data_IF_356768473716
#
_entry.id   IF_356768473716
#
_cell.length_a   1.000
_cell.length_b   1.000
_cell.length_c   1.000
_cell.angle_alpha   90.00
_cell.angle_beta   90.00
_cell.angle_gamma   90.00
#
_symmetry.space_group_name_H-M   'P 1'
#
loop_
_entity.id
_entity.type
_entity.pdbx_description
1 polymer ?
#
# COMPACT_ATOMS: atom_id res chain seq x y z
N UNK A 1 5.16 17.54 -7.16
CA UNK A 1 5.33 16.77 -8.36
C UNK A 1 6.81 16.39 -8.69
N UNK A 2 7.74 17.43 -8.61
CA UNK A 2 9.03 17.12 -8.59
C UNK A 2 9.94 16.23 -7.43
N UNK A 3 9.46 16.26 -6.24
CA UNK A 3 9.83 15.17 -5.26
C UNK A 3 9.62 13.84 -5.95
N UNK A 4 8.31 13.68 -6.08
CA UNK A 4 8.08 12.10 -6.63
C UNK A 4 8.22 11.87 -7.76
N UNK A 5 8.62 12.49 -8.55
CA UNK A 5 10.32 11.91 -9.51
C UNK A 5 10.87 12.02 -9.37
N UNK A 6 11.56 12.28 -8.51
CA UNK A 6 12.89 12.17 -7.79
C UNK A 6 13.11 10.74 -7.29
N UNK A 7 11.98 10.28 -6.28
CA UNK A 7 12.07 8.86 -5.82
C UNK A 7 10.57 8.37 -6.51
N UNK A 8 10.97 7.46 -7.07
CA UNK A 8 9.51 6.79 -7.73
C UNK A 8 9.34 5.48 -7.11
N UNK A 9 9.88 5.17 -5.89
CA UNK A 9 9.64 3.85 -5.46
C UNK A 9 10.66 4.00 -4.14
N UNK A 10 9.75 3.86 -2.93
CA UNK A 10 10.30 3.02 -1.59
C UNK A 10 9.89 2.07 -1.31
N UNK A 11 10.18 1.40 -0.02
CA UNK A 11 10.06 -0.08 0.42
C UNK A 11 8.80 0.50 1.86
N UNK A 12 9.23 1.90 2.11
CA UNK A 12 8.45 2.17 3.01
C UNK A 12 6.90 2.77 2.48
N UNK A 13 6.08 3.06 3.68
CA UNK A 13 4.73 3.58 3.65
C UNK A 13 4.16 4.15 4.64
N UNK A 14 2.99 4.89 4.44
CA UNK A 14 2.17 5.35 5.74
C UNK A 14 1.04 4.67 6.45
N UNK A 15 0.75 4.95 7.67
CA UNK A 15 -0.17 3.75 7.85
C UNK A 15 -1.24 3.85 7.25
N UNK A 16 -1.95 4.62 6.48
CA UNK A 16 -3.22 5.02 5.35
C UNK A 16 -3.02 4.09 4.38
N UNK A 17 -2.10 4.04 3.67
CA UNK A 17 -1.17 3.51 2.68
C UNK A 17 -1.56 1.83 2.91
N UNK A 18 -1.17 1.21 3.84
CA UNK A 18 -1.28 -0.27 4.74
C UNK A 18 -2.78 -0.17 4.66
N UNK A 19 -3.65 0.60 5.41
CA UNK A 19 -5.14 0.42 5.49
C UNK A 19 -5.67 0.83 4.08
N UNK A 20 -5.42 1.31 2.77
CA UNK A 20 -6.45 1.51 1.97
C UNK A 20 -5.97 0.36 1.01
N UNK A 21 -4.97 -0.57 1.04
CA UNK A 21 -4.16 -2.22 0.73
C UNK A 21 -5.31 -2.99 1.09
N UNK A 22 -5.29 -2.94 2.64
CA UNK A 22 -5.92 -4.31 3.50
C UNK A 22 -7.44 -4.03 3.16
N UNK A 23 -7.97 -2.43 3.18
CA UNK A 23 -9.52 -2.33 2.81
C UNK A 23 -10.04 -2.81 1.26
N UNK A 24 -9.01 -2.56 0.08
CA UNK A 24 -9.10 -3.11 -1.06
C UNK A 24 -9.19 -4.55 -1.40
N UNK A 25 -7.89 -5.02 -1.29
CA UNK A 25 -7.62 -6.24 -1.83
C UNK A 25 -7.57 -6.97 -0.03
N UNK A 26 -7.84 -6.84 0.86
CA UNK A 26 -7.48 -7.96 1.64
C UNK A 26 -5.93 -8.16 2.43
N UNK A 27 -6.53 -9.36 3.56
CA UNK A 27 -5.04 -9.90 3.73
C UNK A 27 -4.78 -11.25 3.34
N UNK A 28 -3.91 -12.26 3.14
CA UNK A 28 -3.61 -13.49 3.43
C UNK A 28 -2.57 -14.03 4.32
N UNK A 29 -3.07 -15.09 5.23
CA UNK A 29 -1.97 -16.31 5.57
C UNK A 29 -0.76 -16.70 5.08
N UNK A 30 0.22 -16.70 5.89
CA UNK A 30 1.85 -16.43 5.25
C UNK A 30 1.72 -17.90 3.78
N UNK A 31 0.66 -18.99 4.41
CA UNK A 31 0.72 -20.05 3.29
C UNK A 31 0.52 -19.73 1.96
N UNK A 32 -0.61 -18.63 1.64
CA UNK A 32 -1.48 -19.03 0.95
C UNK A 32 -0.63 -17.76 -0.31
N UNK A 33 0.44 -16.74 0.52
CA UNK A 33 1.35 -16.24 -0.55
C UNK A 33 2.61 -16.15 0.09
N UNK A 34 3.77 -16.59 0.19
CA UNK A 34 4.98 -17.14 0.37
C UNK A 34 5.68 -16.59 0.35
N UNK A 35 7.18 -16.35 1.31
CA UNK A 35 7.55 -15.13 0.83
C UNK A 35 8.44 -15.76 -0.34
N UNK A 36 8.98 -14.84 -1.27
CA UNK A 36 9.98 -15.15 -2.11
C UNK A 36 11.85 -14.63 -2.17
N UNK A 37 12.69 -15.11 -2.79
CA UNK A 37 13.71 -14.17 -2.80
C UNK A 37 14.15 -12.98 -2.87
N UNK A 38 12.69 -12.32 -3.80
CA UNK A 38 12.71 -10.67 -3.72
C UNK A 38 12.10 -10.11 -2.82
N UNK A 39 11.25 -11.05 -2.22
CA UNK A 39 10.49 -10.43 -0.67
C UNK A 39 11.41 -9.97 0.39
N UNK A 40 12.53 -10.92 0.71
CA UNK A 40 13.09 -10.88 1.52
C UNK A 40 14.22 -9.34 1.32
N UNK A 41 14.67 -9.48 -0.15
CA UNK A 41 15.73 -8.27 -0.98
C UNK A 41 15.26 -7.76 -1.67
N UNK A 42 14.55 -6.42 -1.91
CA UNK A 42 13.64 -5.91 -3.00
C UNK A 42 14.48 -4.71 -3.45
N UNK A 43 16.06 -4.39 -3.40
CA UNK A 43 16.68 -3.97 -3.83
C UNK A 43 16.98 -4.12 -5.41
N UNK A 44 17.34 -4.93 -5.77
CA UNK A 44 17.28 -5.57 -7.55
C UNK A 44 15.94 -5.26 -7.90
N UNK A 45 14.86 -5.79 -7.22
CA UNK A 45 13.58 -5.82 -8.21
C UNK A 45 13.23 -4.51 -8.00
N UNK A 46 13.29 -3.56 -7.28
CA UNK A 46 13.03 -2.36 -6.84
C UNK A 46 13.88 -1.15 -8.30
N UNK A 47 15.08 -1.55 -8.35
CA UNK A 47 15.87 -1.36 -9.26
C UNK A 47 15.25 -1.39 -10.41
N UNK A 48 15.12 -2.28 -10.82
CA UNK A 48 14.91 -2.74 -12.37
C UNK A 48 13.04 -2.07 -12.47
N UNK A 49 11.82 -2.17 -11.31
CA UNK A 49 11.14 -1.39 -11.43
C UNK A 49 10.93 -0.07 -11.47
N UNK A 50 11.64 0.59 -10.93
CA UNK A 50 12.32 2.24 -11.11
C UNK A 50 12.63 2.51 -12.83
N UNK A 51 13.57 1.64 -13.00
CA UNK A 51 13.75 1.68 -14.45
C UNK A 51 12.85 1.44 -15.52
N UNK A 52 11.71 0.70 -15.56
CA UNK A 52 10.85 0.33 -16.08
C UNK A 52 9.53 1.37 -16.10
N UNK A 53 9.41 2.09 -14.75
CA UNK A 53 8.48 2.95 -14.80
C UNK A 53 9.10 4.48 -15.21
N UNK A 54 10.60 4.56 -15.03
CA UNK A 54 11.09 5.75 -15.81
C UNK A 54 10.97 6.11 -17.30
N UNK A 55 10.93 4.85 -17.94
CA UNK A 55 11.01 4.30 -19.20
C UNK A 55 9.51 4.32 -19.67
N UNK A 56 8.25 4.17 -18.92
CA UNK A 56 7.52 4.22 -19.34
C UNK A 56 6.82 5.33 -19.47
N UNK A 57 7.03 6.54 -17.89
CA UNK A 57 6.86 7.85 -17.65
C UNK A 57 7.61 8.86 -18.78
N UNK A 58 8.15 8.60 -19.85
CA UNK A 58 9.35 8.87 -20.74
C UNK A 58 8.44 8.48 -21.80
N UNK A 59 8.06 7.35 -22.25
CA UNK A 59 7.42 7.28 -23.91
C UNK A 59 5.71 7.43 -23.75
N UNK A 60 5.22 8.07 -22.52
CA UNK A 60 4.23 8.45 -22.49
C UNK A 60 4.40 10.32 -22.30
N UNK A 61 5.33 10.75 -22.23
CA UNK A 61 5.64 12.19 -22.34
C UNK A 61 5.75 12.41 -24.17
N UNK A 62 7.09 11.61 -24.63
CA UNK A 62 6.61 11.77 -25.67
C UNK A 62 5.54 11.43 -26.86
N UNK A 63 4.70 10.02 -26.51
CA UNK A 63 3.60 10.06 -26.83
C UNK A 63 2.56 11.37 -26.91
N UNK A 64 2.79 12.19 -25.65
CA UNK A 64 2.06 13.45 -25.51
C UNK A 64 2.27 14.48 -26.75
N UNK A 65 3.62 14.40 -26.63
CA UNK A 65 4.71 15.73 -27.46
C UNK A 65 3.79 15.44 -29.01
N UNK A 66 4.10 13.97 -29.13
CA UNK A 66 3.48 13.99 -30.57
C UNK A 66 1.96 13.96 -30.95
N UNK A 67 1.38 14.69 -30.04
CA UNK A 67 0.06 14.66 -30.37
C UNK A 67 -1.39 13.41 -30.00
N UNK A 68 -0.58 12.63 -29.13
CA UNK A 68 -1.64 11.39 -28.51
C UNK A 68 -2.56 12.05 -28.11
N UNK A 69 -4.10 12.00 -28.10
CA UNK A 69 -4.72 12.23 -26.82
C UNK A 69 -4.80 11.52 -25.61
N UNK A 70 -5.78 11.73 -24.77
CA UNK A 70 -5.95 11.63 -23.66
C UNK A 70 -6.42 9.62 -23.48
N UNK A 71 -6.89 9.29 -24.01
CA UNK A 71 -7.56 7.96 -24.94
C UNK A 71 -6.68 6.37 -25.18
N UNK A 72 -5.46 7.50 -26.16
CA UNK A 72 -4.36 7.08 -26.35
C UNK A 72 -3.35 6.74 -25.52
N UNK A 73 -3.34 7.98 -24.58
CA UNK A 73 -2.40 7.66 -23.75
C UNK A 73 -2.77 6.86 -22.50
N UNK A 74 -3.88 6.89 -22.35
CA UNK A 74 -4.43 5.33 -21.28
C UNK A 74 -4.27 3.87 -21.51
N UNK A 75 -4.82 4.18 -22.88
CA UNK A 75 -4.45 2.63 -23.48
C UNK A 75 -2.82 2.32 -23.43
N UNK A 76 -2.26 3.04 -23.42
CA UNK A 76 -0.74 2.98 -23.33
C UNK A 76 -0.50 2.56 -21.99
N UNK A 77 -0.49 3.17 -21.30
CA UNK A 77 -0.63 3.49 -19.90
C UNK A 77 -1.17 1.93 -19.31
N UNK A 78 -2.09 1.47 -19.71
CA UNK A 78 -2.70 0.65 -19.51
C UNK A 78 -2.04 -0.69 -19.79
N UNK A 79 -1.40 -0.91 -21.31
CA UNK A 79 -0.39 -1.54 -21.46
C UNK A 79 0.82 -1.78 -20.82
N UNK A 80 1.60 -0.74 -20.50
CA UNK A 80 2.63 -0.49 -19.59
C UNK A 80 2.24 -1.22 -18.05
N UNK A 81 1.30 -0.84 -17.31
CA UNK A 81 0.88 -1.23 -15.92
C UNK A 81 1.07 -2.77 -16.12
N UNK A 82 0.45 -3.22 -17.05
CA UNK A 82 0.47 -4.99 -17.32
C UNK A 82 1.85 -5.35 -17.35
N UNK A 83 2.74 -4.74 -18.12
CA UNK A 83 3.92 -5.03 -17.74
C UNK A 83 4.60 -4.92 -16.57
N UNK A 84 4.44 -4.26 -15.47
CA UNK A 84 4.70 -3.54 -14.23
C UNK A 84 4.18 -5.18 -13.80
N UNK A 85 2.91 -4.82 -13.51
CA UNK A 85 2.16 -6.20 -12.66
C UNK A 85 2.94 -7.39 -13.10
N UNK A 86 3.57 -7.92 -14.56
CA UNK A 86 4.07 -8.95 -14.83
C UNK A 86 5.27 -9.10 -14.06
N UNK A 87 5.85 -8.26 -14.48
CA UNK A 87 7.31 -7.98 -13.47
C UNK A 87 6.98 -8.29 -11.83
N UNK A 88 6.21 -7.99 -11.02
CA UNK A 88 5.80 -7.96 -9.95
C UNK A 88 5.35 -9.55 -9.25
N UNK A 89 4.62 -9.86 -10.49
CA UNK A 89 4.59 -11.43 -10.42
C UNK A 89 5.52 -12.09 -10.27
N UNK A 90 6.30 -11.89 -10.87
CA UNK A 90 7.48 -12.74 -11.63
C UNK A 90 8.23 -12.98 -10.15
N UNK A 91 8.78 -11.61 -9.53
CA UNK A 91 9.57 -11.17 -7.94
C UNK A 91 8.72 -11.89 -7.29
N UNK A 92 7.90 -11.61 -6.72
CA UNK A 92 6.76 -12.15 -5.57
C UNK A 92 6.20 -12.62 -5.80
N UNK A 93 5.48 -13.72 -6.71
CA UNK A 93 4.32 -14.21 -7.23
C UNK A 93 3.00 -13.86 -7.53
N UNK A 94 2.20 -14.69 -7.73
CA UNK A 94 0.61 -13.71 -7.87
C UNK A 94 0.06 -14.32 -7.07
N UNK A 95 -0.51 -12.71 -6.27
CA UNK A 95 -1.51 -12.61 -5.10
C UNK A 95 -3.01 -13.94 -5.82
N UNK A 96 -3.53 -14.43 -4.73
CA UNK A 96 -4.37 -15.19 -4.81
C UNK A 96 -5.75 -14.90 -5.09
N UNK A 97 -6.52 -15.05 -5.64
CA UNK A 97 -7.67 -14.56 -6.14
C UNK A 97 -8.54 -15.53 -4.42
N UNK A 98 -8.57 -16.44 -4.35
CA UNK A 98 -8.93 -17.32 -3.11
C UNK A 98 -8.05 -18.31 -3.08
N UNK A 99 -8.56 -18.36 -1.76
CA UNK A 99 -7.38 -19.36 -0.74
C UNK A 99 -8.29 -19.96 -0.08
N UNK A 100 -8.06 -21.71 0.27
CA UNK A 100 -7.85 -22.52 1.56
C UNK A 100 -7.88 -21.85 2.94
N UNK A 101 -8.35 -21.92 3.88
CA UNK A 101 -8.28 -21.13 5.22
C UNK A 101 -8.52 -22.71 6.14
N UNK A 102 -7.45 -23.53 6.62
CA UNK A 102 -7.25 -24.39 7.60
C UNK A 102 -6.28 -23.85 9.00
N UNK A 103 -7.05 -23.84 9.76
CA UNK A 103 -6.20 -23.31 11.31
C UNK A 103 -6.76 -23.91 12.01
N UNK A 104 -5.69 -24.59 13.05
CA UNK A 104 -6.19 -25.14 13.98
C UNK A 104 -6.48 -23.50 15.04
N UNK A 105 -7.38 -24.29 15.90
CA UNK A 105 -7.66 -23.35 17.05
C UNK A 105 -6.76 -23.63 18.59
N UNK A 106 -7.17 -22.93 19.49
CA UNK A 106 -6.60 -22.93 21.15
C UNK A 106 -7.06 -24.04 21.40
N UNK A 107 -8.21 -24.78 21.43
CA UNK A 107 -9.38 -25.77 22.07
C UNK A 107 -8.37 -26.89 20.56
N UNK A 108 -7.74 -27.28 19.89
CA UNK A 108 -7.35 -28.42 18.98
C UNK A 108 -8.47 -28.89 18.05
N UNK A 109 -9.81 -27.86 17.90
CA UNK A 109 -10.45 -27.77 16.78
C UNK A 109 -9.77 -26.99 15.32
N UNK A 110 -10.35 -27.55 14.06
CA UNK A 110 -10.25 -26.89 13.17
C UNK A 110 -11.20 -25.79 12.52
N UNK A 111 -10.56 -24.67 12.20
CA UNK A 111 -11.85 -23.81 11.48
C UNK A 111 -11.12 -23.88 9.74
N UNK A 112 -11.87 -24.50 9.23
CA UNK A 112 -11.81 -24.56 7.74
C UNK A 112 -12.74 -23.49 6.67
N UNK A 113 -12.37 -22.95 6.34
CA UNK A 113 -13.41 -21.78 5.31
C UNK A 113 -12.79 -22.26 3.37
N UNK A 114 -13.28 -22.62 3.02
CA UNK A 114 -12.80 -23.20 1.40
C UNK A 114 -13.27 -21.69 0.36
N UNK A 115 -11.77 -21.25 -0.43
CA UNK A 115 -12.57 -20.95 -1.72
C UNK A 115 -12.60 -19.62 -1.16
N UNK A 116 -11.89 -18.99 0.19
CA UNK A 116 -12.17 -17.88 0.73
C UNK A 116 -11.14 -16.54 -0.35
N UNK A 117 -11.99 -15.13 -0.17
CA UNK A 117 -11.54 -14.51 -0.75
C UNK A 117 -10.28 -13.56 0.31
N UNK A 118 -9.49 -12.90 0.07
CA UNK A 118 -8.46 -12.31 0.93
C UNK A 118 -9.20 -11.21 1.55
N UNK A 119 -10.43 -10.75 1.40
CA UNK A 119 -11.23 -9.70 1.79
C UNK A 119 -12.13 -10.37 3.03
N UNK A 120 -12.74 -10.92 2.42
CA UNK A 120 -13.46 -12.53 3.22
C UNK A 120 -12.85 -12.79 4.70
N UNK A 121 -11.49 -13.10 4.04
CA UNK A 121 -10.22 -13.32 5.40
C UNK A 121 -10.18 -12.50 6.39
N UNK A 122 -9.94 -10.78 5.70
CA UNK A 122 -9.81 -10.00 6.91
C UNK A 122 -10.86 -9.57 7.59
N UNK A 123 -12.28 -9.24 6.94
CA UNK A 123 -13.36 -9.33 7.75
C UNK A 123 -14.05 -10.34 8.38
N UNK A 124 -13.66 -11.83 8.15
CA UNK A 124 -14.44 -13.35 9.10
C UNK A 124 -13.44 -13.23 9.93
N UNK A 125 -11.74 -12.89 10.13
CA UNK A 125 -11.28 -13.53 10.92
C UNK A 125 -9.69 -12.94 11.29
N UNK A 126 -9.64 -10.91 11.13
CA UNK A 126 -8.85 -10.00 11.69
C UNK A 126 -9.95 -9.52 11.84
N UNK A 127 -10.19 -9.30 13.84
CA UNK A 127 -11.02 -8.63 14.51
C UNK A 127 -10.14 -6.63 14.88
N UNK A 128 -9.21 -6.55 13.91
CA UNK A 128 -8.81 -5.22 13.84
C UNK A 128 -9.86 -4.11 12.78
N UNK A 129 -10.17 -3.35 13.11
CA UNK A 129 -10.49 -2.42 12.57
C UNK A 129 -9.25 -1.08 11.98
N UNK A 130 -9.07 -1.76 10.88
CA UNK A 130 -7.74 -0.47 10.77
C UNK A 130 -7.93 1.34 10.62
N UNK A 131 -9.53 0.87 10.83
CA UNK A 131 -10.32 2.46 10.20
C UNK A 131 -10.19 3.37 11.63
N UNK A 132 -9.82 2.68 12.83
CA UNK A 132 -10.05 3.44 14.23
C UNK A 132 -8.66 3.85 14.44
N UNK A 133 -7.51 3.59 13.82
CA UNK A 133 -6.45 4.16 13.87
C UNK A 133 -6.19 5.18 13.11
N UNK A 134 -5.28 6.35 14.47
CA UNK A 134 -4.65 7.70 13.57
C UNK A 134 -3.39 7.51 14.14
N UNK A 135 -2.94 8.30 12.49
CA UNK A 135 -1.43 8.69 12.51
C UNK A 135 -1.19 10.10 12.79
N UNK A 136 -0.60 9.76 14.64
CA UNK A 136 0.11 11.01 15.09
C UNK A 136 1.30 11.56 14.78
N UNK A 137 1.60 12.82 14.73
CA UNK A 137 2.84 13.22 14.26
C UNK A 137 3.03 14.50 15.72
N UNK A 138 4.69 14.70 15.92
CA UNK A 138 4.76 15.92 16.28
C UNK A 138 5.62 16.68 15.31
N UNK A 139 5.10 17.73 14.87
CA UNK A 139 5.58 18.68 13.87
C UNK A 139 5.60 20.12 14.09
N UNK A 140 7.45 20.73 15.11
CA UNK A 140 7.01 22.09 15.36
C UNK A 140 7.47 23.25 14.59
N UNK A 141 6.43 23.14 13.35
CA UNK A 141 6.98 24.45 12.40
C UNK A 141 6.08 25.07 12.57
N UNK A 142 6.03 26.74 11.95
CA UNK A 142 5.48 27.53 12.66
C UNK A 142 3.80 27.61 11.31
N UNK A 143 3.81 26.56 10.11
CA UNK A 143 3.06 26.59 8.98
C UNK A 143 2.38 25.15 9.31
N UNK A 144 2.33 24.67 10.50
CA UNK A 144 1.64 23.52 11.14
C UNK A 144 1.27 23.63 12.57
N UNK A 145 0.48 23.98 12.87
CA UNK A 145 -0.29 24.67 14.39
C UNK A 145 -0.55 22.82 14.68
N UNK A 146 -0.25 22.59 15.70
CA UNK A 146 -1.15 21.62 17.03
C UNK A 146 -2.87 22.00 16.39
N UNK A 147 -3.25 20.02 17.28
CA UNK A 147 -4.39 19.77 17.34
C UNK A 147 -4.82 20.10 16.01
N UNK A 148 -4.26 20.15 14.70
CA UNK A 148 -4.57 19.99 13.34
C UNK A 148 -4.55 19.45 12.25
N UNK A 149 -5.14 18.23 11.51
CA UNK A 149 -4.70 17.47 10.67
C UNK A 149 -4.16 17.94 9.72
N UNK A 150 -3.35 16.92 8.88
CA UNK A 150 -2.60 17.26 8.01
C UNK A 150 -2.25 16.28 6.43
N UNK A 151 -2.15 16.70 5.86
CA UNK A 151 -2.07 15.46 4.33
C UNK A 151 -0.98 15.90 3.58
N UNK A 152 -0.50 14.72 2.85
CA UNK A 152 0.63 15.03 1.45
C UNK A 152 0.23 14.56 0.68
N UNK A 153 -0.23 15.61 -0.24
CA UNK A 153 -1.02 15.64 -1.74
C UNK A 153 -0.29 14.27 -2.88
N UNK A 154 -1.04 13.91 -3.34
CA UNK A 154 -0.74 13.09 -4.24
C UNK A 154 0.56 11.78 -3.99
N UNK A 155 0.25 11.55 -2.49
CA UNK A 155 0.94 10.31 -1.50
C UNK A 155 -0.20 9.05 -1.78
N UNK A 156 -0.84 9.23 -2.65
CA UNK A 156 -2.25 7.96 -2.02
C UNK A 156 -1.21 6.74 -2.99
N UNK A 157 -1.36 5.48 -2.62
CA UNK A 157 -1.34 4.02 -2.98
C UNK A 157 -1.97 3.77 -3.81
N UNK A 158 -3.52 3.96 -3.39
CA UNK A 158 -4.44 3.13 -4.10
C UNK A 158 -5.32 4.02 -4.63
N UNK A 159 -5.63 4.16 -5.87
CA UNK A 159 -6.86 4.40 -6.67
C UNK A 159 -8.51 4.46 -5.81
N UNK A 160 -9.08 5.78 -5.67
CA UNK A 160 -10.14 5.82 -4.68
C UNK A 160 -9.53 5.24 -3.12
N UNK A 161 -8.75 5.06 -2.95
CA UNK A 161 -8.06 5.09 -1.50
C UNK A 161 -8.33 6.36 -0.42
N UNK A 162 -8.39 6.14 0.89
CA UNK A 162 -8.53 7.40 1.54
C UNK A 162 -6.93 7.95 1.44
N UNK A 163 -7.13 9.62 1.61
CA UNK A 163 -5.91 10.41 2.02
C UNK A 163 -5.46 9.90 3.06
N UNK A 164 -3.96 10.73 3.26
CA UNK A 164 -2.75 9.62 4.30
C UNK A 164 -3.38 11.31 5.04
N UNK A 165 -3.70 10.76 6.17
CA UNK A 165 -3.57 12.23 7.20
C UNK A 165 -3.21 11.79 8.93
N UNK A 166 -2.38 13.20 9.18
CA UNK A 166 -1.52 12.93 10.45
C UNK A 166 -2.46 13.97 10.80
N UNK A 167 -2.58 13.70 12.61
CA UNK A 167 -3.19 14.98 13.77
C UNK A 167 -1.83 14.91 14.35
N UNK A 168 -1.77 16.21 13.95
CA UNK A 168 -0.13 16.66 15.02
C UNK A 168 -0.47 17.16 16.33
N UNK A 169 -0.05 16.96 17.07
CA UNK A 169 -0.16 16.94 18.27
C UNK A 169 1.42 17.42 19.52
N UNK A 170 1.21 18.45 20.15
CA UNK A 170 2.48 18.38 20.97
C UNK A 170 3.07 17.15 21.83
N UNK A 171 4.03 17.40 21.84
CA UNK A 171 5.05 16.29 22.65
C UNK A 171 4.22 15.52 23.90
N UNK A 172 3.89 16.41 24.76
CA UNK A 172 2.75 15.76 26.07
C UNK A 172 1.71 15.29 25.87
N UNK A 173 0.77 15.39 25.18
CA UNK A 173 -0.04 14.78 24.05
C UNK A 173 0.08 13.44 23.33
N UNK A 174 1.14 13.54 22.54
CA UNK A 174 1.44 12.68 21.70
C UNK A 174 2.15 11.62 22.70
N UNK A 175 2.74 11.76 23.99
CA UNK A 175 3.26 10.68 24.87
C UNK A 175 1.93 10.29 25.79
N UNK A 176 0.95 11.27 26.40
CA UNK A 176 0.02 10.50 26.82
C UNK A 176 -1.26 9.45 25.57
N UNK A 177 -1.56 9.76 24.46
CA UNK A 177 -1.80 9.02 23.75
C UNK A 177 -1.14 7.68 23.61
N UNK A 178 0.43 7.49 23.39
CA UNK A 178 1.47 6.18 23.62
C UNK A 178 1.24 5.87 24.63
N UNK A 179 1.06 6.22 26.18
CA UNK A 179 0.88 5.34 26.96
C UNK A 179 -0.62 4.99 27.74
N UNK A 180 -1.92 5.51 27.16
CA UNK A 180 -2.81 5.35 26.49
C UNK A 180 -2.98 3.96 25.85
N UNK A 181 -2.17 3.83 25.16
CA UNK A 181 -2.23 3.03 24.04
C UNK A 181 -1.61 1.20 24.54
N UNK A 182 -0.90 1.42 25.08
CA UNK A 182 0.24 0.51 26.18
C UNK A 182 -1.07 -0.40 27.18
N UNK A 183 -1.30 -1.60 26.69
CA UNK A 183 -2.26 -2.69 27.22
C UNK A 183 -1.65 -2.99 29.26
#
# INVERSE_FOLDING_TARGET
>A
AAYLLQEVEGDGGQWDMFCNIVRKYGIVPKYAMPETACSSKTEEMCHYLVGKLRQCASTLRSSHENGCNRGELHKLKTGMMADVYKLLCISLGTPPETFDLELPTKDHKYITDYAITPVQFYEKYCPLDVDEYVSLINATTADKPFNATYTIKYLGNVEEGREIRYLNLTADQLKAAAKNSLP
#
